data_IF_126606624663
#
_entry.id   IF_126606624663
#
_cell.length_a   1.000
_cell.length_b   1.000
_cell.length_c   1.000
_cell.angle_alpha   90.00
_cell.angle_beta   90.00
_cell.angle_gamma   90.00
#
_symmetry.space_group_name_H-M   'P 1'
#
loop_
_entity.id
_entity.type
_entity.pdbx_description
1 polymer ?
#
# COMPACT_ATOMS: atom_id res chain seq x y z
N UNK A 1 -4.22 -3.64 -20.34
CA UNK A 1 -4.42 -3.85 -19.11
C UNK A 1 -4.02 -2.24 -18.24
N UNK A 2 -4.62 -2.01 -17.12
CA UNK A 2 -4.36 -1.09 -16.02
C UNK A 2 -3.13 -1.19 -15.55
N UNK A 3 -1.91 0.12 -15.32
CA UNK A 3 -0.91 0.49 -14.83
C UNK A 3 -0.60 1.28 -14.61
N UNK A 4 0.39 1.25 -12.93
CA UNK A 4 0.68 1.95 -12.16
C UNK A 4 2.57 2.51 -12.85
N UNK A 5 2.77 3.13 -13.17
CA UNK A 5 4.20 3.52 -13.26
C UNK A 5 4.88 4.65 -12.54
N UNK A 6 6.15 4.64 -12.18
CA UNK A 6 6.92 5.08 -11.76
C UNK A 6 8.50 5.39 -12.45
N UNK A 7 8.76 6.68 -12.77
CA UNK A 7 9.92 6.42 -13.71
C UNK A 7 10.57 7.80 -13.50
N UNK A 8 12.27 6.92 -13.02
CA UNK A 8 13.33 7.80 -12.65
C UNK A 8 12.71 8.89 -11.91
N UNK A 9 11.89 8.91 -10.60
CA UNK A 9 11.51 10.17 -9.79
C UNK A 9 12.67 9.94 -8.87
N UNK A 10 12.76 11.75 -8.96
CA UNK A 10 13.68 11.85 -7.45
C UNK A 10 13.32 12.76 -6.57
N UNK A 11 14.31 12.68 -5.55
CA UNK A 11 13.34 14.12 -4.54
C UNK A 11 14.66 14.37 -3.40
N UNK A 12 14.82 15.13 -3.00
CA UNK A 12 16.14 15.61 -2.74
C UNK A 12 15.16 16.37 -1.01
N UNK A 13 15.49 16.38 -0.30
CA UNK A 13 15.19 17.39 1.07
C UNK A 13 16.07 17.98 1.60
N UNK A 14 16.70 19.67 1.54
CA UNK A 14 17.80 20.26 1.90
C UNK A 14 18.65 20.09 1.25
N UNK A 15 19.96 19.15 1.25
CA UNK A 15 20.94 18.41 0.66
C UNK A 15 21.35 17.15 0.74
N UNK A 16 19.98 16.34 1.36
CA UNK A 16 20.42 15.05 0.89
C UNK A 16 19.08 14.31 -0.22
N UNK A 17 19.53 14.06 -1.14
CA UNK A 17 18.81 13.12 -1.80
C UNK A 17 18.42 11.73 -0.93
N UNK A 18 17.26 11.46 -0.94
CA UNK A 18 16.20 10.68 -0.46
C UNK A 18 15.89 9.41 -1.85
N UNK A 19 15.23 9.83 -2.78
CA UNK A 19 15.01 9.10 -4.38
C UNK A 19 16.23 9.61 -4.90
N UNK A 20 16.37 8.50 -5.66
CA UNK A 20 17.44 9.30 -6.49
C UNK A 20 17.61 8.28 -8.35
N UNK A 21 16.68 8.60 -8.42
CA UNK A 21 16.29 7.86 -10.14
C UNK A 21 15.07 6.42 -10.34
N UNK A 22 14.17 6.34 -9.08
CA UNK A 22 13.72 4.84 -8.81
C UNK A 22 12.70 5.11 -9.74
N UNK A 23 12.58 3.81 -10.51
CA UNK A 23 11.54 3.55 -11.47
C UNK A 23 11.02 2.11 -11.20
N UNK A 24 9.95 2.30 -10.58
CA UNK A 24 9.20 0.71 -10.53
C UNK A 24 7.37 0.37 -11.25
N UNK A 25 7.02 -0.31 -11.19
CA UNK A 25 5.45 -0.18 -11.86
C UNK A 25 4.98 -1.19 -11.13
N UNK A 26 3.32 -1.42 -10.99
CA UNK A 26 2.62 -2.55 -11.29
C UNK A 26 1.45 -2.51 -12.20
N UNK A 27 0.81 -3.51 -12.21
CA UNK A 27 -0.34 -4.22 -12.70
C UNK A 27 -1.30 -4.49 -12.20
N UNK A 28 -2.56 -3.93 -12.88
CA UNK A 28 -4.04 -4.65 -12.53
C UNK A 28 -3.96 -6.39 -12.11
N UNK A 29 -3.98 -6.67 -10.70
CA UNK A 29 -3.88 -8.33 -10.79
C UNK A 29 -2.70 -8.67 -10.06
N UNK A 30 -1.63 -7.78 -9.49
CA UNK A 30 -0.52 -7.87 -8.97
C UNK A 30 -0.19 -7.32 -7.91
N UNK A 31 0.96 -7.99 -7.56
CA UNK A 31 1.52 -7.92 -5.72
C UNK A 31 2.52 -7.19 -5.89
N UNK A 32 3.24 -6.11 -5.90
CA UNK A 32 4.90 -5.69 -5.88
C UNK A 32 5.05 -5.76 -4.62
N UNK A 33 6.32 -6.03 -4.26
CA UNK A 33 7.08 -5.62 -2.91
C UNK A 33 8.14 -4.50 -3.20
N UNK A 34 7.76 -3.69 -2.27
CA UNK A 34 9.28 -2.81 -1.97
C UNK A 34 9.52 -2.63 -1.38
N UNK A 35 10.69 -3.30 -0.95
CA UNK A 35 11.83 -3.45 -0.06
C UNK A 35 13.05 -2.78 0.40
N UNK A 36 13.74 -2.73 1.20
CA UNK A 36 14.84 -1.98 1.83
C UNK A 36 15.07 -1.47 3.15
N UNK A 37 16.45 -1.44 3.52
CA UNK A 37 16.15 -1.05 5.44
C UNK A 37 15.30 0.37 5.46
N UNK A 38 15.47 0.71 6.59
CA UNK A 38 14.68 2.02 6.84
C UNK A 38 15.71 3.02 6.57
N UNK A 39 14.54 4.02 6.45
CA UNK A 39 15.80 5.39 5.38
C UNK A 39 15.93 5.22 3.93
N UNK A 40 16.07 3.88 3.36
CA UNK A 40 16.15 3.59 2.05
C UNK A 40 15.32 4.85 0.96
N UNK A 41 13.75 5.05 1.22
CA UNK A 41 13.46 6.29 0.48
C UNK A 41 11.80 5.42 0.26
N UNK A 42 11.67 4.24 1.01
CA UNK A 42 10.56 3.22 0.68
C UNK A 42 9.02 4.31 0.54
N UNK A 43 8.52 5.24 1.88
CA UNK A 43 7.86 5.53 2.43
C UNK A 43 7.73 6.92 1.41
N UNK A 44 9.06 7.88 0.89
CA UNK A 44 9.14 8.76 0.84
C UNK A 44 8.72 8.82 -1.23
N UNK A 45 9.12 7.56 -1.61
CA UNK A 45 8.57 6.83 -3.08
C UNK A 45 6.78 6.88 -2.83
N UNK A 46 6.20 6.05 -1.95
CA UNK A 46 4.40 5.93 -1.51
C UNK A 46 3.86 7.35 -1.82
N UNK A 47 4.54 8.09 -0.95
CA UNK A 47 4.17 9.74 -0.65
C UNK A 47 4.13 10.22 -2.48
N UNK A 48 5.32 10.68 -3.07
CA UNK A 48 5.18 10.69 -4.30
C UNK A 48 4.46 10.19 -5.36
N UNK A 49 4.01 8.81 -5.28
CA UNK A 49 3.13 8.35 -6.04
C UNK A 49 1.41 8.51 -5.55
N UNK A 50 1.44 9.02 -4.42
CA UNK A 50 0.31 9.15 -4.18
C UNK A 50 -0.02 10.94 -3.98
N UNK A 51 1.04 11.82 -4.67
CA UNK A 51 0.64 13.22 -4.86
C UNK A 51 0.87 13.82 -3.38
N UNK A 52 1.70 13.14 -2.51
CA UNK A 52 1.16 14.04 -1.24
C UNK A 52 2.63 14.64 -1.32
N UNK A 53 3.93 13.99 -1.59
CA UNK A 53 5.00 14.62 -2.28
C UNK A 53 5.38 14.93 -3.45
N UNK A 54 5.65 16.15 -4.63
CA UNK A 54 5.96 16.17 -5.45
C UNK A 54 7.96 15.80 -5.99
N UNK A 55 7.89 15.09 -6.30
CA UNK A 55 9.03 14.47 -7.33
C UNK A 55 9.71 15.65 -7.73
N UNK A 56 11.02 15.84 -7.36
CA UNK A 56 11.72 17.15 -8.19
C UNK A 56 12.22 17.06 -9.97
N UNK A 57 12.31 15.53 -10.36
CA UNK A 57 12.25 15.05 -11.58
C UNK A 57 11.52 13.63 -11.81
N UNK A 58 11.83 13.14 -13.23
CA UNK A 58 10.63 11.74 -13.33
C UNK A 58 9.39 12.23 -13.46
N UNK A 59 8.83 11.00 -13.45
CA UNK A 59 7.27 11.57 -13.95
C UNK A 59 6.82 9.81 -13.49
N UNK A 60 5.37 9.85 -13.21
CA UNK A 60 4.21 8.72 -12.37
C UNK A 60 2.94 9.11 -13.49
N UNK A 61 2.95 7.88 -13.99
CA UNK A 61 1.84 7.55 -14.93
C UNK A 61 0.62 6.31 -14.43
N UNK A 62 -0.33 6.79 -15.08
CA UNK A 62 -1.88 5.62 -14.58
C UNK A 62 -2.30 5.46 -16.08
N UNK A 63 -2.18 4.50 -16.37
CA UNK A 63 -2.75 4.33 -17.48
C UNK A 63 -1.82 4.90 -18.78
N UNK A 64 -0.67 4.78 -18.34
CA UNK A 64 0.08 5.70 -19.65
C UNK A 64 -0.09 7.42 -19.49
N UNK A 65 -1.16 7.95 -18.69
CA UNK A 65 -1.67 9.20 -18.38
C UNK A 65 -0.63 10.05 -17.17
N UNK A 66 0.04 10.89 -17.29
CA UNK A 66 0.89 11.44 -17.02
C UNK A 66 0.30 12.45 -15.41
N UNK A 67 0.28 11.83 -14.29
CA UNK A 67 -0.44 12.34 -13.31
C UNK A 67 1.02 12.88 -12.14
N UNK A 68 1.99 13.15 -12.79
CA UNK A 68 3.29 13.55 -11.69
C UNK A 68 2.53 15.06 -10.96
N UNK A 69 1.97 15.65 -11.42
CA UNK A 69 1.18 17.21 -10.89
C UNK A 69 0.29 16.88 -10.22
N UNK A 70 -1.07 15.74 -10.29
CA UNK A 70 -1.79 15.72 -9.77
C UNK A 70 -2.06 15.54 -8.07
N UNK A 71 -2.70 16.41 -7.40
CA UNK A 71 -2.63 16.36 -6.17
C UNK A 71 -3.40 15.27 -5.57
N UNK A 72 -3.05 15.31 -4.44
CA UNK A 72 -3.57 13.33 -3.68
C UNK A 72 -4.95 13.00 -3.82
N UNK A 73 -6.47 14.44 -4.19
CA UNK A 73 -7.69 14.03 -4.07
C UNK A 73 -7.87 13.54 -5.11
N UNK A 74 -6.76 14.03 -6.57
CA UNK A 74 -7.25 13.66 -8.05
C UNK A 74 -6.96 12.33 -8.10
N UNK A 75 -5.54 11.80 -7.88
CA UNK A 75 -5.12 10.53 -7.79
C UNK A 75 -6.22 9.50 -7.32
N UNK A 76 -6.81 9.73 -6.19
CA UNK A 76 -7.58 9.06 -5.46
C UNK A 76 -8.89 8.43 -6.14
N UNK A 77 -9.44 9.50 -6.82
CA UNK A 77 -10.49 9.56 -7.75
C UNK A 77 -9.97 9.14 -8.60
N UNK A 78 -9.23 8.90 -9.59
CA UNK A 78 -8.63 7.90 -10.24
C UNK A 78 -8.07 6.68 -10.26
N UNK A 79 -8.24 6.50 -8.53
CA UNK A 79 -8.27 4.55 -8.21
C UNK A 79 -7.12 4.47 -7.60
N UNK A 80 -6.42 5.48 -6.85
CA UNK A 80 -4.83 4.90 -5.87
C UNK A 80 -5.65 4.59 -4.99
N UNK A 81 -5.15 4.34 -3.48
CA UNK A 81 -5.79 4.42 -3.02
C UNK A 81 -4.32 4.06 -1.69
N UNK A 82 -4.80 4.09 -0.48
CA UNK A 82 -3.22 4.00 0.89
C UNK A 82 -3.73 3.77 2.26
N UNK A 83 -2.93 2.89 2.36
CA UNK A 83 -3.19 2.44 3.81
C UNK A 83 -1.71 2.80 4.69
N UNK A 84 -1.39 3.82 5.43
CA UNK A 84 -0.45 4.36 6.08
C UNK A 84 -0.01 3.50 7.04
N UNK A 85 1.19 3.03 7.44
CA UNK A 85 1.89 3.06 9.06
C UNK A 85 1.34 3.03 10.06
N UNK A 86 0.98 4.25 10.27
CA UNK A 86 0.50 5.09 11.33
C UNK A 86 -1.25 4.50 11.28
N UNK A 87 -1.78 4.75 12.49
CA UNK A 87 -3.16 4.10 12.96
C UNK A 87 -4.14 5.26 12.09
N UNK A 88 -5.11 5.19 11.44
CA UNK A 88 -5.81 6.13 10.99
C UNK A 88 -7.23 6.34 11.15
N UNK A 89 -7.65 4.93 12.28
CA UNK A 89 -9.33 5.20 12.60
C UNK A 89 -9.16 6.39 13.71
N UNK A 90 -10.63 6.71 13.66
CA UNK A 90 -11.53 7.49 14.46
C UNK A 90 -11.73 6.74 15.14
N UNK A 91 -11.20 6.71 16.83
CA UNK A 91 -11.21 6.26 17.56
C UNK A 91 -12.86 5.76 18.22
N UNK A 92 -12.81 7.00 18.27
CA UNK A 92 -14.73 6.90 18.90
C UNK A 92 -15.99 7.19 18.39
N UNK A 93 -15.24 6.70 16.53
CA UNK A 93 -16.59 5.81 16.07
C UNK A 93 -16.77 4.23 15.78
N UNK A 94 -17.44 3.76 15.32
CA UNK A 94 -17.96 2.62 15.31
C UNK A 94 -17.30 2.57 14.29
N UNK A 95 -17.04 0.95 14.14
CA UNK A 95 -16.39 0.35 12.81
C UNK A 95 -17.54 0.70 11.23
N UNK A 96 -18.28 0.54 11.26
CA UNK A 96 -19.40 1.57 10.43
C UNK A 96 -19.23 2.72 10.23
N UNK A 97 -19.33 3.24 11.43
CA UNK A 97 -19.38 5.00 11.06
C UNK A 97 -17.88 5.17 11.16
N UNK A 98 -16.66 4.94 11.19
CA UNK A 98 -15.36 4.76 9.87
C UNK A 98 -15.62 4.83 9.04
N UNK A 99 -16.06 3.98 8.55
CA UNK A 99 -16.22 3.75 6.80
C UNK A 99 -17.22 4.84 6.26
N UNK A 100 -18.71 4.87 6.95
CA UNK A 100 -19.65 5.89 6.17
C UNK A 100 -18.77 7.27 6.55
N UNK A 101 -17.83 7.82 7.47
CA UNK A 101 -17.01 8.71 7.11
C UNK A 101 -15.93 8.89 6.08
N UNK A 102 -15.96 8.04 5.53
CA UNK A 102 -14.94 8.21 4.11
C UNK A 102 -15.49 8.15 3.66
N UNK A 103 -16.39 7.50 3.50
CA UNK A 103 -17.53 7.31 2.09
C UNK A 103 -18.59 8.88 2.09
N UNK A 104 -18.95 9.54 2.56
CA UNK A 104 -19.47 11.00 2.76
C UNK A 104 -18.36 11.83 2.10
N UNK A 105 -17.14 12.07 2.94
CA UNK A 105 -16.14 12.60 2.66
C UNK A 105 -16.07 13.13 0.75
N UNK A 106 -15.91 11.70 0.52
CA UNK A 106 -15.59 11.27 -0.68
C UNK A 106 -16.84 11.46 -2.04
N UNK A 107 -18.19 10.94 -1.62
CA UNK A 107 -19.07 11.40 -1.88
C UNK A 107 -19.64 9.73 -2.39
N UNK A 108 -18.85 8.79 -2.26
CA UNK A 108 -19.12 7.76 -2.40
C UNK A 108 -20.00 6.27 -1.47
N UNK A 109 -20.75 7.40 -1.17
CA UNK A 109 -21.88 6.85 -0.12
C UNK A 109 -22.97 5.51 -1.07
N UNK A 110 -22.63 4.50 -1.10
CA UNK A 110 -23.26 3.49 -1.66
C UNK A 110 -23.10 2.26 -0.24
N UNK A 111 -24.51 2.15 0.05
CA UNK A 111 -24.75 0.91 1.31
C UNK A 111 -24.43 -0.65 0.75
N UNK A 112 -24.88 -0.96 -0.83
CA UNK A 112 -24.34 -2.39 -1.00
C UNK A 112 -22.60 -2.34 -0.87
N UNK A 113 -22.21 -1.05 -1.44
CA UNK A 113 -20.32 -1.40 -1.15
C UNK A 113 -19.73 -1.35 0.34
N UNK A 114 -20.63 -0.89 1.51
CA UNK A 114 -20.44 -1.01 2.77
C UNK A 114 -20.53 -1.90 3.13
N UNK A 115 -21.48 -2.97 3.08
CA UNK A 115 -22.19 -4.20 3.24
C UNK A 115 -21.40 -5.33 2.44
N UNK A 116 -20.35 -4.83 1.61
CA UNK A 116 -19.67 -5.94 1.19
C UNK A 116 -18.58 -5.90 1.21
N UNK A 117 -17.94 -4.70 1.73
CA UNK A 117 -16.35 -4.28 2.42
C UNK A 117 -16.36 -5.35 4.00
N UNK A 118 -17.69 -4.62 4.70
CA UNK A 118 -17.75 -5.35 5.90
C UNK A 118 -18.01 -6.60 5.85
N UNK A 119 -18.33 -7.32 4.88
CA UNK A 119 -18.20 -8.88 4.73
C UNK A 119 -16.85 -9.73 4.20
N UNK A 120 -16.61 -8.83 3.44
CA UNK A 120 -15.12 -9.20 2.74
C UNK A 120 -13.71 -8.87 4.05
N UNK A 121 -13.95 -8.26 5.05
CA UNK A 121 -13.12 -8.08 5.83
C UNK A 121 -13.42 -8.63 7.12
N UNK A 122 -14.03 -9.21 7.42
CA UNK A 122 -15.18 -10.09 8.30
C UNK A 122 -15.18 -8.81 9.34
N UNK A 123 -15.70 -8.05 9.44
CA UNK A 123 -16.29 -6.99 10.26
C UNK A 123 -17.62 -6.97 10.38
N UNK A 124 -18.65 -7.54 10.12
CA UNK A 124 -20.06 -7.73 10.25
C UNK A 124 -20.33 -7.75 11.58
N UNK A 125 -19.91 -8.93 12.19
CA UNK A 125 -20.58 -9.12 13.80
C UNK A 125 -19.92 -7.93 14.59
N UNK A 126 -18.88 -6.73 14.39
CA UNK A 126 -17.99 -5.55 15.17
C UNK A 126 -19.00 -4.49 14.87
N UNK A 127 -19.33 -5.04 13.72
CA UNK A 127 -20.02 -3.21 12.61
C UNK A 127 -20.23 -2.61 14.18
N UNK A 128 -20.94 -2.39 14.81
CA UNK A 128 -21.32 -1.37 16.27
C UNK A 128 -20.61 -0.87 17.22
N UNK A 129 -19.04 -2.07 17.58
CA UNK A 129 -18.21 -1.71 18.20
C UNK A 129 -17.07 -0.36 17.64
N UNK A 130 -16.65 0.01 18.88
CA UNK A 130 -16.12 1.57 19.22
C UNK A 130 -14.75 1.23 18.47
N UNK A 131 -13.82 1.92 17.50
CA UNK A 131 -12.56 1.38 17.25
C UNK A 131 -11.40 1.61 18.36
N UNK A 132 -11.61 2.28 19.44
CA UNK A 132 -10.93 2.35 20.44
C UNK A 132 -10.66 0.68 21.21
N UNK A 133 -11.79 -0.34 21.08
CA UNK A 133 -11.82 -1.30 21.65
C UNK A 133 -11.77 -2.78 21.10
N UNK A 134 -11.04 -2.37 19.23
CA UNK A 134 -10.52 -3.14 18.34
C UNK A 134 -9.76 -3.63 18.56
N UNK A 135 -8.72 -4.47 18.71
CA UNK A 135 -7.58 -5.73 18.27
C UNK A 135 -7.19 -4.91 17.81
N UNK A 136 -5.46 -5.05 17.31
CA UNK A 136 -4.55 -5.01 16.34
C UNK A 136 -5.05 -5.57 15.04
N UNK A 137 -5.63 -6.76 14.94
CA UNK A 137 -5.48 -6.92 13.60
C UNK A 137 -7.20 -6.92 13.18
N UNK A 138 -8.37 -6.48 13.60
CA UNK A 138 -9.55 -5.75 13.62
C UNK A 138 -9.34 -4.48 12.97
N UNK A 139 -8.81 -3.73 13.69
CA UNK A 139 -8.24 -2.12 13.77
C UNK A 139 -7.31 -2.26 12.51
N UNK A 140 -6.45 -2.86 12.16
CA UNK A 140 -6.21 -3.12 10.99
C UNK A 140 -6.88 -3.38 9.54
N UNK A 141 -7.92 -4.09 9.46
CA UNK A 141 -8.93 -4.77 8.54
C UNK A 141 -9.80 -3.42 8.63
N UNK A 142 -9.57 -2.67 9.89
CA UNK A 142 -11.17 -1.48 9.59
C UNK A 142 -10.26 -0.29 8.81
N UNK A 143 -8.85 -0.50 8.83
CA UNK A 143 -7.86 0.22 8.02
C UNK A 143 -8.12 0.39 6.47
N UNK A 144 -7.62 -0.78 6.53
CA UNK A 144 -8.07 -1.46 4.90
C UNK A 144 -9.43 -0.82 4.66
N UNK A 145 -10.92 -1.23 5.06
CA UNK A 145 -12.02 -1.36 5.30
C UNK A 145 -12.07 0.33 4.42
N UNK A 146 -11.95 1.42 5.31
CA UNK A 146 -11.23 2.55 4.33
C UNK A 146 -10.86 2.95 3.38
N UNK A 147 -9.68 2.24 3.17
CA UNK A 147 -8.86 2.28 1.97
C UNK A 147 -9.89 1.72 0.86
N UNK A 148 -10.97 0.89 1.01
CA UNK A 148 -11.27 0.00 -0.08
C UNK A 148 -12.60 0.69 -0.46
N UNK A 149 -13.03 2.06 0.24
CA UNK A 149 -14.55 2.59 0.07
C UNK A 149 -14.32 3.46 -1.27
N UNK A 150 -13.61 3.82 -1.84
CA UNK A 150 -13.72 4.06 -3.46
C UNK A 150 -12.88 3.17 -4.44
N UNK A 151 -13.11 1.85 -3.99
CA UNK A 151 -13.08 0.90 -5.06
C UNK A 151 -11.86 1.11 -6.12
N UNK A 152 -10.45 1.30 -4.91
CA UNK A 152 -9.46 1.91 -5.93
C UNK A 152 -9.15 0.54 -7.04
N UNK A 153 -8.40 0.96 -7.96
CA UNK A 153 -7.87 0.08 -8.78
C UNK A 153 -6.18 -0.49 -8.05
N UNK A 154 -5.78 0.54 -7.61
CA UNK A 154 -4.17 -0.25 -6.48
C UNK A 154 -4.35 0.53 -5.56
N UNK A 155 -3.67 -0.17 -4.41
CA UNK A 155 -3.55 0.22 -3.07
C UNK A 155 -2.18 0.20 -2.87
N UNK A 156 -1.56 0.95 -2.19
CA UNK A 156 -0.21 1.53 -1.65
C UNK A 156 -0.52 0.71 -0.08
N UNK A 157 0.16 -0.54 0.79
CA UNK A 157 0.04 -1.09 2.10
C UNK A 157 1.65 -0.63 2.37
N UNK A 158 1.66 0.39 3.46
CA UNK A 158 3.06 0.46 3.82
C UNK A 158 3.12 0.30 5.53
N UNK A 159 4.30 -0.60 5.94
CA UNK A 159 4.50 -1.95 6.80
C UNK A 159 2.75 -2.30 7.21
N UNK A 160 2.00 -3.36 6.49
CA UNK A 160 0.50 -3.64 7.02
C UNK A 160 0.90 -4.02 8.44
N UNK A 161 2.29 -5.63 8.25
CA UNK A 161 2.30 -6.35 9.07
C UNK A 161 3.19 -5.87 10.44
N UNK A 162 3.32 -4.39 10.43
CA UNK A 162 3.90 -3.93 11.45
C UNK A 162 2.68 -3.89 13.15
N UNK A 163 3.67 -4.46 13.88
CA UNK A 163 2.60 -4.93 15.44
C UNK A 163 1.02 -5.81 15.04
N UNK A 164 1.49 -6.65 14.50
CA UNK A 164 0.41 -7.68 14.34
C UNK A 164 0.94 -9.11 14.56
N UNK A 165 -0.20 -9.84 15.38
CA UNK A 165 0.04 -11.07 15.65
C UNK A 165 0.51 -12.05 14.26
N UNK A 166 1.31 -12.96 14.17
CA UNK A 166 1.78 -14.23 13.53
C UNK A 166 0.29 -15.00 12.96
N UNK A 167 -0.59 -14.96 13.91
CA UNK A 167 -1.59 -15.89 12.61
C UNK A 167 -2.51 -14.47 12.28
N UNK A 168 -2.69 -13.82 12.32
CA UNK A 168 -3.46 -12.50 12.33
C UNK A 168 -2.96 -11.34 10.65
N UNK A 169 -0.99 -12.17 10.92
CA UNK A 169 -0.53 -11.91 9.55
C UNK A 169 -0.70 -12.74 8.51
N UNK A 170 -0.99 -14.21 8.47
CA UNK A 170 -1.72 -15.01 7.84
C UNK A 170 -2.50 -14.80 7.17
N UNK A 171 -3.90 -14.52 8.31
CA UNK A 171 -5.14 -14.01 7.91
C UNK A 171 -5.42 -12.68 6.93
N UNK A 172 -4.39 -11.53 7.28
CA UNK A 172 -3.81 -10.41 6.58
C UNK A 172 -3.26 -10.73 5.18
N UNK A 173 -2.71 -11.30 4.62
CA UNK A 173 -2.20 -12.21 3.77
C UNK A 173 -2.51 -12.90 2.27
N UNK A 174 -3.82 -13.61 3.24
CA UNK A 174 -4.80 -14.24 2.50
C UNK A 174 -5.97 -13.39 1.96
N UNK A 175 -6.01 -11.95 2.78
CA UNK A 175 -7.28 -10.91 2.56
C UNK A 175 -6.26 -9.88 1.00
N UNK A 176 -5.24 -10.03 1.11
CA UNK A 176 -4.41 -8.74 0.23
C UNK A 176 -4.60 -9.65 -1.11
N UNK A 177 -4.27 -11.32 -0.97
CA UNK A 177 -4.26 -12.25 -2.11
C UNK A 177 -5.93 -12.09 -2.77
N UNK A 178 -6.53 -11.73 -1.75
CA UNK A 178 -8.13 -11.93 -2.45
C UNK A 178 -8.29 -10.62 -3.20
N UNK A 179 -7.58 -9.25 -2.87
CA UNK A 179 -7.48 -8.40 -3.57
C UNK A 179 -6.98 -8.23 -5.16
N UNK A 180 -5.74 -9.14 -5.23
CA UNK A 180 -5.26 -9.21 -6.15
C UNK A 180 -6.20 -9.95 -7.22
N UNK A 181 -6.76 -11.09 -6.43
CA UNK A 181 -8.02 -11.94 -7.08
C UNK A 181 -8.85 -11.16 -7.71
N UNK A 182 -9.50 -9.54 -7.46
CA UNK A 182 -10.35 -9.02 -7.74
C UNK A 182 -9.89 -7.95 -8.80
N UNK A 183 -8.46 -8.15 -9.26
CA UNK A 183 -8.06 -7.31 -10.28
C UNK A 183 -7.24 -6.11 -9.42
N UNK A 184 -7.49 -6.13 -8.60
CA UNK A 184 -6.36 -5.06 -7.89
C UNK A 184 -4.75 -5.15 -8.20
N UNK A 185 -4.27 -4.02 -8.70
CA UNK A 185 -2.53 -3.93 -8.13
C UNK A 185 -2.25 -3.65 -6.81
N UNK A 186 -1.13 -3.98 -6.17
CA UNK A 186 -0.73 -3.80 -4.78
C UNK A 186 0.33 -3.68 -4.73
N UNK A 187 0.90 -2.31 -4.24
CA UNK A 187 2.33 -2.28 -3.47
C UNK A 187 2.39 -2.17 -2.44
N UNK A 188 3.19 -3.32 -2.08
CA UNK A 188 3.15 -3.17 -0.36
C UNK A 188 4.86 -2.77 0.10
N UNK A 189 5.22 -2.35 1.08
CA UNK A 189 6.31 -2.23 1.98
C UNK A 189 6.01 -3.38 3.49
N UNK A 190 6.70 -3.66 4.00
CA UNK A 190 7.18 -4.38 5.91
C UNK A 190 8.87 -3.92 5.39
N UNK A 191 9.09 -4.18 6.53
CA UNK A 191 10.82 -4.62 7.03
C UNK A 191 10.53 -6.81 7.66
N UNK A 192 9.14 -6.88 7.45
CA UNK A 192 9.20 -8.54 7.59
C UNK A 192 9.23 -8.63 5.88
N UNK A 193 10.61 -9.17 5.83
CA UNK A 193 10.98 -9.60 4.22
C UNK A 193 10.39 -10.87 4.07
N UNK A 194 10.22 -11.64 4.82
CA UNK A 194 9.92 -13.29 4.68
C UNK A 194 8.32 -13.49 4.75
N UNK A 195 7.68 -12.57 5.13
CA UNK A 195 6.09 -12.30 5.13
C UNK A 195 5.59 -11.89 3.66
N UNK A 196 6.39 -10.52 3.35
CA UNK A 196 6.14 -10.06 2.15
C UNK A 196 6.73 -11.20 0.91
N UNK A 197 7.95 -11.56 0.97
CA UNK A 197 7.75 -13.02 -0.18
C UNK A 197 7.29 -13.95 -0.66
N UNK A 198 6.20 -14.51 0.55
CA UNK A 198 4.93 -15.15 0.10
C UNK A 198 4.14 -14.68 -0.23
N UNK A 199 3.64 -13.34 0.02
CA UNK A 199 2.47 -12.81 -1.33
C UNK A 199 2.77 -12.44 -2.48
N UNK A 200 4.13 -11.51 -2.64
CA UNK A 200 4.41 -11.13 -3.95
C UNK A 200 4.93 -11.75 -4.66
N UNK A 201 4.43 -10.92 -6.25
CA UNK A 201 4.92 -12.00 -7.68
C UNK A 201 6.08 -11.49 -7.95
N UNK A 202 6.32 -10.27 -7.29
CA UNK A 202 8.30 -9.75 -7.96
C UNK A 202 8.25 -8.52 -6.71
N UNK A 203 9.55 -8.73 -6.82
CA UNK A 203 10.08 -7.09 -5.82
C UNK A 203 11.25 -6.41 -6.32
N UNK A 204 10.99 -5.04 -6.02
CA UNK A 204 12.27 -4.15 -5.95
C UNK A 204 12.66 -4.13 -4.58
N UNK A 205 13.84 -4.05 -4.58
CA UNK A 205 14.91 -3.75 -3.58
C UNK A 205 15.43 -1.87 -3.56
N UNK A 206 14.81 -0.87 -2.72
CA UNK A 206 15.75 0.20 -2.31
C UNK A 206 16.71 0.17 -1.58
N UNK A 207 17.92 0.60 -1.62
CA UNK A 207 18.96 0.84 -1.13
C UNK A 207 19.43 2.72 -1.35
N UNK A 208 20.03 3.26 0.04
CA UNK A 208 20.34 4.82 -0.44
C UNK A 208 19.44 5.49 -1.31
N UNK A 209 18.36 5.20 -1.63
CA UNK A 209 17.34 6.30 -2.85
C UNK A 209 17.14 5.22 -4.40
N UNK A 210 18.20 4.27 -4.23
CA UNK A 210 18.27 3.35 -5.77
C UNK A 210 17.43 2.29 -5.51
N UNK A 211 16.93 1.75 -6.39
CA UNK A 211 16.36 0.53 -6.92
C UNK A 211 18.10 -0.47 -7.18
N UNK A 212 18.35 -1.67 -6.31
CA UNK A 212 19.29 -2.04 -7.03
C UNK A 212 19.01 -3.71 -7.33
N UNK A 213 17.35 -4.05 -7.14
CA UNK A 213 17.49 -4.87 -7.66
C UNK A 213 15.54 -5.06 -7.89
N UNK A 214 15.60 -5.55 -9.32
CA UNK A 214 14.30 -6.12 -9.87
C UNK A 214 13.83 -7.94 -9.77
N UNK A 215 13.25 -8.74 -9.86
CA UNK A 215 13.02 -9.78 -10.01
C UNK A 215 12.15 -10.25 -9.06
N UNK A 216 11.65 -11.90 -9.12
CA UNK A 216 10.64 -12.66 -8.53
C UNK A 216 11.06 -13.15 -7.50
N UNK A 217 9.95 -13.37 -6.41
CA UNK A 217 10.72 -13.80 -4.79
C UNK A 217 11.23 -14.42 -4.67
N UNK A 218 11.76 -15.90 -5.41
CA UNK A 218 12.50 -16.59 -6.15
C UNK A 218 13.59 -16.14 -6.44
N UNK A 219 13.89 -15.66 -7.41
CA UNK A 219 15.22 -14.94 -7.50
C UNK A 219 15.78 -13.93 -6.35
N UNK A 220 15.07 -12.98 -5.56
CA UNK A 220 15.50 -12.43 -4.85
C UNK A 220 16.11 -12.94 -3.87
N UNK A 221 15.51 -14.03 -2.86
CA UNK A 221 15.96 -15.39 -2.17
C UNK A 221 17.07 -16.14 -2.42
N UNK A 222 17.08 -16.60 -4.01
CA UNK A 222 19.02 -16.45 -4.28
C UNK A 222 20.08 -16.05 -4.78
N UNK A 223 19.53 -14.41 -4.58
CA UNK A 223 21.04 -13.63 -4.79
C UNK A 223 21.54 -13.75 -3.54
N UNK A 224 22.86 -13.73 -2.99
CA UNK A 224 23.78 -13.76 -2.69
C UNK A 224 23.74 -12.16 -1.93
N UNK A 225 23.77 -10.86 -2.54
CA UNK A 225 24.04 -9.65 -2.18
C UNK A 225 22.54 -9.43 -1.44
N UNK A 226 21.53 -9.60 -1.53
CA UNK A 226 20.33 -9.83 -1.04
C UNK A 226 20.07 -10.15 0.10
N UNK A 227 21.03 -11.55 0.21
CA UNK A 227 20.83 -12.44 1.55
C UNK A 227 21.91 -12.11 2.40
N UNK A 228 22.68 -11.09 2.09
CA UNK A 228 23.67 -11.36 3.05
C UNK A 228 23.54 -9.44 3.73
N UNK A 229 22.74 -8.90 3.01
CA UNK A 229 22.09 -7.32 2.97
C UNK A 229 21.67 -7.18 3.81
N UNK A 230 19.80 -8.36 3.42
CA UNK A 230 18.32 -8.21 3.66
C UNK A 230 17.88 -9.56 4.42
N UNK A 231 18.26 -10.93 4.27
CA UNK A 231 17.75 -12.15 4.88
C UNK A 231 18.89 -12.60 5.76
N UNK A 232 19.87 -12.00 6.10
CA UNK A 232 21.01 -12.36 6.89
C UNK A 232 20.49 -12.58 8.77
#
# INVERSE_FOLDING_TARGET
>A
MNKLEVNHIRKTFRQRTVVDGVSLGVRAGEIVGLLGPNGAGKTTTFLMILGIQRPDSGEILLNGRNITSFPVYSRSRLGISFLPQEPSVFRGLSVEDNIRAIAQMTGAVQDSLLEKILSDLGLEAIRGRKAYMLSGGERRRLEIARSLILAPDFLLLDEPFAGIDPIQIVELQELIRSFKAKNMGIIITDHNVREILKITDRSYIIHSGQVIFEGRSEELIADERVKKEYLG
#
